data_IF_310336754272
#
_entry.id   IF_310336754272
#
_cell.length_a   1.000
_cell.length_b   1.000
_cell.length_c   1.000
_cell.angle_alpha   90.00
_cell.angle_beta   90.00
_cell.angle_gamma   90.00
#
_symmetry.space_group_name_H-M   'P 1'
#
loop_
_entity.id
_entity.type
_entity.pdbx_description
1 polymer ?
#
# COMPACT_ATOMS: atom_id res chain seq x y z
N UNK A 1 10.56 7.34 -11.17
CA UNK A 1 10.52 7.15 -12.52
C UNK A 1 12.11 6.85 -13.30
N UNK A 2 13.05 7.73 -13.24
CA UNK A 2 14.47 7.82 -13.53
C UNK A 2 14.61 6.11 -13.15
N UNK A 3 15.02 6.15 -11.91
CA UNK A 3 15.26 4.51 -11.26
C UNK A 3 14.63 3.48 -11.81
N UNK A 4 13.58 3.83 -12.22
CA UNK A 4 12.95 2.39 -12.19
C UNK A 4 13.07 2.21 -13.93
N UNK A 5 13.19 3.16 -14.42
CA UNK A 5 13.63 2.80 -16.21
C UNK A 5 15.18 2.35 -16.08
N UNK A 6 15.88 2.91 -15.17
CA UNK A 6 16.99 2.18 -15.06
C UNK A 6 17.23 1.35 -15.05
N UNK A 7 16.57 0.70 -13.56
CA UNK A 7 16.68 -0.97 -13.40
C UNK A 7 16.33 -1.68 -14.27
N UNK A 8 15.07 -1.36 -15.09
CA UNK A 8 14.21 -2.23 -16.44
C UNK A 8 15.40 -2.16 -17.56
N UNK A 9 16.62 -0.85 -17.50
CA UNK A 9 17.47 -1.34 -18.81
C UNK A 9 18.08 -2.18 -18.60
N UNK A 10 19.17 -1.93 -17.25
CA UNK A 10 19.83 -2.81 -16.52
C UNK A 10 19.42 -4.33 -16.85
N UNK A 11 17.94 -4.38 -16.54
CA UNK A 11 18.00 -6.00 -16.55
C UNK A 11 17.55 -6.76 -18.22
N UNK A 12 17.35 -5.54 -18.95
CA UNK A 12 16.84 -6.11 -20.07
C UNK A 12 18.65 -5.71 -20.90
N UNK A 13 19.63 -5.38 -20.35
CA UNK A 13 20.88 -5.34 -21.08
C UNK A 13 21.60 -6.90 -20.74
N UNK A 14 21.14 -7.29 -19.30
CA UNK A 14 21.74 -8.54 -18.61
C UNK A 14 20.96 -9.82 -18.78
N UNK A 15 20.06 -9.25 -20.36
CA UNK A 15 19.22 -10.52 -20.74
C UNK A 15 18.50 -11.14 -19.69
N UNK A 16 17.34 -10.52 -18.76
CA UNK A 16 16.61 -11.27 -17.67
C UNK A 16 15.60 -10.89 -18.21
N UNK A 17 15.47 -9.90 -18.81
CA UNK A 17 14.22 -9.24 -19.48
C UNK A 17 13.54 -8.84 -20.71
N UNK A 18 12.74 -9.31 -21.60
CA UNK A 18 12.38 -8.96 -23.32
C UNK A 18 13.27 -9.88 -23.89
N UNK A 19 13.32 -11.14 -23.45
CA UNK A 19 14.24 -12.40 -24.24
C UNK A 19 12.86 -13.51 -25.28
N UNK A 20 12.39 -13.27 -25.08
CA UNK A 20 10.84 -14.37 -25.82
C UNK A 20 9.74 -13.82 -26.36
N UNK A 21 8.92 -12.49 -25.17
CA UNK A 21 7.73 -12.10 -25.66
C UNK A 21 6.70 -11.64 -24.38
N UNK A 22 5.67 -11.41 -24.70
CA UNK A 22 4.79 -11.00 -23.49
C UNK A 22 4.27 -11.90 -22.92
N UNK A 23 4.57 -13.06 -22.93
CA UNK A 23 4.08 -14.63 -21.97
C UNK A 23 5.38 -15.55 -21.56
N UNK A 24 6.70 -14.78 -21.10
CA UNK A 24 7.48 -15.71 -20.95
C UNK A 24 7.41 -16.41 -19.68
N UNK A 25 6.67 -16.16 -18.64
CA UNK A 25 6.77 -17.34 -17.62
C UNK A 25 5.64 -18.05 -18.12
N UNK A 26 4.82 -17.42 -18.56
CA UNK A 26 3.44 -19.04 -19.07
C UNK A 26 4.42 -19.72 -20.03
N UNK A 27 4.80 -19.39 -20.91
CA UNK A 27 6.08 -20.28 -21.72
C UNK A 27 7.00 -21.26 -20.83
N UNK A 28 8.11 -20.36 -19.57
CA UNK A 28 8.58 -21.17 -18.47
C UNK A 28 7.75 -22.07 -17.49
N UNK A 29 6.10 -22.03 -17.22
CA UNK A 29 5.44 -22.34 -16.56
C UNK A 29 5.09 -24.40 -17.40
N UNK A 30 4.77 -23.66 -18.74
CA UNK A 30 4.75 -24.64 -19.58
C UNK A 30 6.03 -25.75 -19.59
N UNK A 31 6.69 -25.28 -19.78
CA UNK A 31 8.27 -26.14 -20.29
C UNK A 31 8.02 -26.70 -18.76
N UNK A 32 8.43 -26.00 -17.23
CA UNK A 32 9.01 -26.81 -15.81
C UNK A 32 7.47 -27.72 -15.61
N UNK A 33 6.54 -27.46 -15.80
CA UNK A 33 5.29 -28.35 -15.72
C UNK A 33 5.29 -29.67 -16.70
N UNK A 34 5.91 -29.68 -17.83
CA UNK A 34 6.03 -30.85 -18.65
C UNK A 34 7.13 -31.52 -18.44
N UNK A 35 8.31 -30.90 -17.51
CA UNK A 35 9.59 -31.62 -17.01
C UNK A 35 9.18 -32.46 -15.84
N UNK A 36 8.53 -31.89 -14.75
CA UNK A 36 8.36 -32.14 -13.60
C UNK A 36 6.59 -32.99 -13.04
N UNK A 37 5.93 -32.69 -14.41
CA UNK A 37 4.83 -33.09 -14.53
C UNK A 37 4.05 -33.66 -15.82
N UNK A 38 4.56 -34.78 -16.14
CA UNK A 38 4.15 -35.60 -17.11
C UNK A 38 2.56 -36.06 -17.15
N UNK A 39 1.71 -35.87 -18.10
CA UNK A 39 0.45 -36.47 -18.18
C UNK A 39 0.34 -37.59 -19.05
N UNK A 40 0.54 -38.80 -18.17
CA UNK A 40 0.16 -40.16 -18.67
C UNK A 40 -0.68 -40.61 -19.05
N UNK A 41 -2.02 -39.90 -18.89
CA UNK A 41 -3.19 -40.25 -19.23
C UNK A 41 -3.93 -39.16 -20.30
N UNK A 42 -3.53 -38.22 -20.14
CA UNK A 42 -3.70 -37.32 -21.28
C UNK A 42 -4.79 -36.63 -20.93
N UNK A 43 -4.85 -36.05 -19.94
CA UNK A 43 -6.35 -35.50 -18.56
C UNK A 43 -5.53 -33.90 -18.77
N UNK A 44 -4.73 -33.51 -19.36
CA UNK A 44 -4.54 -31.74 -19.24
C UNK A 44 -5.23 -31.58 -21.05
N UNK A 45 -4.93 -32.50 -21.94
CA UNK A 45 -5.76 -32.37 -23.53
C UNK A 45 -7.12 -32.37 -23.51
N UNK A 46 -7.40 -33.27 -22.61
CA UNK A 46 -9.05 -33.68 -22.09
C UNK A 46 -9.58 -32.25 -21.68
N UNK A 47 -8.83 -31.87 -20.82
CA UNK A 47 -9.48 -30.36 -20.04
C UNK A 47 -9.92 -29.45 -20.82
N UNK A 48 -8.48 -29.50 -21.36
CA UNK A 48 -8.04 -28.21 -22.72
C UNK A 48 -9.37 -28.68 -23.37
N UNK A 49 -9.50 -29.89 -24.42
CA UNK A 49 -11.07 -30.03 -25.25
C UNK A 49 -12.26 -29.64 -24.21
N UNK A 50 -12.41 -30.07 -23.39
CA UNK A 50 -13.37 -30.20 -22.76
C UNK A 50 -13.86 -28.42 -22.24
N UNK A 51 -13.09 -27.78 -22.33
CA UNK A 51 -12.82 -26.28 -21.40
C UNK A 51 -12.61 -25.17 -22.93
N UNK A 52 -12.86 -25.69 -24.21
CA UNK A 52 -12.83 -25.23 -25.43
C UNK A 52 -11.77 -24.02 -25.39
N UNK A 53 -10.82 -24.61 -24.65
CA UNK A 53 -9.38 -24.01 -24.47
C UNK A 53 -9.43 -23.09 -23.63
N UNK A 54 -10.44 -22.52 -22.62
CA UNK A 54 -10.71 -20.88 -21.87
C UNK A 54 -9.39 -21.90 -20.67
N UNK A 55 -9.39 -22.84 -20.25
CA UNK A 55 -8.35 -23.19 -18.87
C UNK A 55 -6.86 -22.45 -19.35
N UNK A 56 -6.38 -23.04 -20.75
CA UNK A 56 -5.40 -22.37 -20.91
C UNK A 56 -4.73 -20.81 -21.10
N UNK A 57 -5.95 -20.32 -21.67
CA UNK A 57 -6.31 -19.26 -21.89
C UNK A 57 -6.43 -17.97 -20.58
N UNK A 58 -6.97 -18.81 -19.38
CA UNK A 58 -7.36 -18.09 -18.40
C UNK A 58 -5.73 -17.87 -17.68
N UNK A 59 -5.20 -19.22 -17.47
CA UNK A 59 -3.88 -19.19 -17.44
C UNK A 59 -2.85 -18.27 -17.68
N UNK A 60 -2.84 -18.16 -18.54
CA UNK A 60 -2.50 -17.40 -19.73
C UNK A 60 -2.71 -15.72 -19.44
N UNK A 61 -3.21 -15.47 -19.44
CA UNK A 61 -3.96 -14.47 -19.00
C UNK A 61 -3.41 -13.58 -17.68
N UNK A 62 -3.90 -14.92 -16.58
CA UNK A 62 -3.62 -14.49 -15.24
C UNK A 62 -1.92 -14.27 -15.11
N UNK A 63 -1.57 -15.30 -15.32
CA UNK A 63 0.34 -15.08 -15.75
C UNK A 63 0.76 -13.84 -16.06
N UNK A 64 -0.44 -13.48 -17.08
CA UNK A 64 0.82 -12.14 -17.91
C UNK A 64 0.28 -10.73 -16.97
N UNK A 65 -0.49 -10.87 -16.38
CA UNK A 65 -1.15 -9.53 -15.14
C UNK A 65 0.56 -9.59 -14.03
N UNK A 66 0.87 -11.00 -14.11
CA UNK A 66 2.46 -10.44 -12.77
C UNK A 66 3.33 -10.65 -13.57
N UNK A 67 3.51 -10.71 -14.89
CA UNK A 67 4.63 -10.21 -15.79
C UNK A 67 4.47 -8.72 -16.56
N UNK A 68 4.23 -8.00 -15.50
CA UNK A 68 4.31 -6.45 -15.58
C UNK A 68 5.57 -6.04 -16.30
N UNK A 69 6.76 -6.56 -15.51
CA UNK A 69 7.91 -5.54 -16.15
C UNK A 69 8.52 -6.73 -17.03
N UNK A 70 7.92 -7.62 -17.83
CA UNK A 70 8.31 -8.47 -18.91
C UNK A 70 7.64 -7.74 -19.85
N UNK A 71 6.50 -7.04 -19.98
CA UNK A 71 5.04 -6.48 -20.73
C UNK A 71 5.74 -4.79 -20.78
N UNK A 72 6.28 -4.76 -19.60
CA UNK A 72 7.03 -2.62 -19.80
C UNK A 72 8.04 -3.12 -20.98
N UNK A 73 9.12 -4.20 -20.71
CA UNK A 73 10.69 -3.92 -21.76
C UNK A 73 10.25 -4.56 -22.80
N UNK A 74 9.49 -5.14 -23.23
CA UNK A 74 9.39 -5.80 -24.51
C UNK A 74 8.40 -4.43 -25.27
N UNK A 75 7.42 -3.91 -24.62
CA UNK A 75 6.85 -2.64 -25.29
C UNK A 75 7.75 -1.57 -25.84
N UNK A 76 8.55 -1.69 -24.64
CA UNK A 76 9.05 -0.24 -24.69
C UNK A 76 10.46 -0.57 -25.49
N UNK A 77 11.30 -1.90 -26.05
CA UNK A 77 11.87 -2.60 -27.09
C UNK A 77 11.10 -2.00 -28.65
N UNK A 78 9.63 -2.24 -28.13
CA UNK A 78 8.82 -2.06 -29.72
C UNK A 78 9.09 -0.68 -30.07
N UNK A 79 8.16 -0.10 -28.76
CA UNK A 79 8.18 1.49 -29.26
C UNK A 79 9.68 2.26 -29.29
N UNK A 80 11.03 1.54 -28.89
CA UNK A 80 12.21 2.45 -29.71
C UNK A 80 12.67 1.67 -30.93
N UNK A 81 12.45 0.89 -31.51
CA UNK A 81 12.58 0.27 -32.90
C UNK A 81 11.49 0.66 -34.12
N UNK A 82 10.31 0.68 -33.73
CA UNK A 82 9.24 0.95 -34.54
C UNK A 82 8.64 2.40 -34.27
N UNK A 83 8.99 3.24 -32.97
CA UNK A 83 8.08 4.42 -32.64
C UNK A 83 6.74 3.70 -32.44
N UNK A 84 6.20 4.94 -31.36
CA UNK A 84 4.92 5.01 -30.00
C UNK A 84 3.52 4.52 -31.33
N UNK A 85 4.05 5.15 -32.62
CA UNK A 85 3.04 4.99 -33.62
C UNK A 85 1.98 3.74 -34.16
N UNK A 86 3.32 2.45 -33.45
CA UNK A 86 3.51 1.62 -33.64
C UNK A 86 2.24 0.55 -32.97
N UNK A 87 1.44 1.23 -32.03
CA UNK A 87 1.05 0.43 -30.46
C UNK A 87 -0.42 1.01 -31.04
N UNK A 88 -0.91 -0.22 -30.74
CA UNK A 88 -2.39 -0.33 -30.52
C UNK A 88 -2.89 0.80 -29.96
N UNK A 89 -4.12 1.55 -29.52
CA UNK A 89 -4.39 2.51 -28.67
C UNK A 89 -4.72 1.98 -27.32
N UNK A 90 -5.27 0.30 -27.65
CA UNK A 90 -5.50 -0.21 -26.41
C UNK A 90 -4.21 -1.00 -25.62
N UNK A 91 -3.29 -1.42 -26.43
CA UNK A 91 -1.92 -1.60 -26.06
C UNK A 91 -1.39 -0.38 -25.33
N UNK A 92 -1.40 0.47 -25.50
CA UNK A 92 -0.77 1.85 -25.30
C UNK A 92 -1.63 2.14 -23.50
N UNK A 93 -3.21 1.59 -23.94
CA UNK A 93 -3.42 1.73 -22.21
C UNK A 93 -2.96 1.09 -21.45
N UNK A 94 -2.75 -0.20 -21.36
CA UNK A 94 -2.48 -1.21 -21.13
C UNK A 94 -1.28 -0.80 -20.13
N UNK A 95 -0.45 -0.73 -21.52
CA UNK A 95 1.35 -0.30 -21.17
C UNK A 95 1.07 0.93 -20.03
N UNK A 96 0.52 2.14 -19.93
CA UNK A 96 0.08 2.75 -19.01
C UNK A 96 0.02 2.24 -17.79
N UNK A 97 -1.51 1.72 -17.70
CA UNK A 97 -1.70 1.49 -16.50
C UNK A 97 -0.87 0.02 -15.68
N UNK A 98 0.16 -0.63 -16.49
CA UNK A 98 1.03 -1.48 -16.23
C UNK A 98 2.42 -0.62 -15.40
N UNK A 99 2.85 -0.15 -16.37
CA UNK A 99 4.16 1.29 -15.67
C UNK A 99 3.63 2.05 -14.32
N UNK A 100 1.95 2.45 -14.42
CA UNK A 100 1.78 3.44 -13.31
C UNK A 100 1.87 1.95 -11.82
N UNK A 101 1.10 0.98 -12.17
CA UNK A 101 0.59 0.24 -10.64
C UNK A 101 2.09 -0.39 -10.56
N UNK A 102 2.98 -0.74 -10.91
CA UNK A 102 4.43 -1.38 -11.03
C UNK A 102 4.97 0.08 -10.17
N UNK A 103 5.16 1.47 -10.66
CA UNK A 103 5.56 2.48 -10.04
C UNK A 103 5.21 2.52 -9.05
N UNK A 104 3.48 2.69 -8.61
CA UNK A 104 3.22 2.71 -7.33
C UNK A 104 3.46 1.96 -6.41
N UNK A 105 3.74 0.74 -6.82
CA UNK A 105 4.33 -0.76 -5.59
C UNK A 105 5.41 -0.26 -5.48
N UNK A 106 6.34 0.35 -5.87
CA UNK A 106 7.70 0.48 -5.79
C UNK A 106 7.91 1.68 -4.77
N UNK A 107 7.15 2.67 -5.34
CA UNK A 107 7.45 3.84 -4.68
C UNK A 107 7.27 4.61 -3.46
N UNK A 108 6.11 3.49 -3.15
CA UNK A 108 5.68 3.99 -1.71
C UNK A 108 5.96 3.44 -0.65
N UNK A 109 6.58 2.12 -0.64
CA UNK A 109 8.00 1.87 0.55
C UNK A 109 8.85 2.87 0.38
N UNK A 110 9.38 3.16 -0.69
CA UNK A 110 10.39 4.32 -0.74
C UNK A 110 10.15 5.51 -0.31
N UNK A 111 9.33 6.32 -0.64
CA UNK A 111 8.89 7.67 0.10
C UNK A 111 7.78 7.69 1.33
N UNK A 112 7.53 6.47 1.66
CA UNK A 112 7.44 6.15 3.34
C UNK A 112 8.79 6.15 4.12
N UNK A 113 9.29 5.11 3.56
CA UNK A 113 10.81 5.35 4.73
C UNK A 113 11.71 6.60 4.34
N UNK A 114 11.95 7.42 3.02
CA UNK A 114 12.45 8.81 3.19
C UNK A 114 11.27 9.97 4.19
N UNK A 115 10.32 9.54 3.81
CA UNK A 115 9.36 10.04 4.54
C UNK A 115 9.55 9.90 6.16
N UNK A 116 9.61 8.56 6.84
CA UNK A 116 9.61 8.29 7.90
C UNK A 116 10.85 8.29 8.53
N UNK A 117 12.29 8.72 7.77
CA UNK A 117 13.64 8.83 7.87
C UNK A 117 13.77 10.42 8.21
N UNK A 118 13.07 11.13 7.52
CA UNK A 118 13.22 12.65 8.12
C UNK A 118 12.44 12.66 9.36
N UNK A 119 11.08 12.44 8.98
CA UNK A 119 10.45 12.40 10.61
C UNK A 119 11.26 11.88 11.96
N UNK A 120 12.30 11.18 11.67
CA UNK A 120 12.79 10.60 13.17
C UNK A 120 13.90 11.23 13.17
N UNK A 121 14.99 11.97 12.18
CA UNK A 121 15.80 13.17 12.24
C UNK A 121 15.11 14.09 12.76
N UNK A 122 14.25 15.15 12.59
CA UNK A 122 13.38 15.55 13.51
C UNK A 122 12.81 15.85 14.88
N UNK A 123 12.89 14.49 14.77
CA UNK A 123 12.43 14.21 16.62
C UNK A 123 13.67 14.07 17.27
N UNK A 124 14.58 13.43 17.13
CA UNK A 124 15.65 12.86 18.01
C UNK A 124 17.13 13.82 17.86
N UNK A 125 16.69 14.98 16.47
CA UNK A 125 17.88 15.71 16.55
C UNK A 125 17.84 17.06 16.74
N UNK A 126 16.33 17.61 15.81
CA UNK A 126 16.40 18.88 15.61
C UNK A 126 15.13 19.11 17.05
N UNK A 127 14.63 18.14 17.19
CA UNK A 127 13.60 18.65 18.39
C UNK A 127 12.48 19.56 18.11
N UNK A 128 11.82 18.92 16.37
CA UNK A 128 11.17 19.84 15.99
C UNK A 128 9.97 19.19 15.45
N UNK A 129 8.80 19.39 14.87
CA UNK A 129 7.29 18.52 14.32
C UNK A 129 7.09 17.37 15.18
N UNK A 130 6.91 17.04 16.46
CA UNK A 130 6.54 16.50 17.55
C UNK A 130 4.99 15.90 16.80
N UNK A 131 4.66 16.68 16.74
CA UNK A 131 2.63 16.46 16.23
C UNK A 131 2.40 15.86 15.44
N UNK A 132 2.95 16.51 14.03
CA UNK A 132 3.23 15.18 12.73
C UNK A 132 3.83 14.06 12.78
N UNK A 133 5.07 13.41 13.31
CA UNK A 133 5.13 12.50 13.69
C UNK A 133 4.30 11.88 14.85
N UNK A 134 3.92 12.26 15.64
CA UNK A 134 2.89 11.28 16.87
C UNK A 134 2.28 11.45 15.61
N UNK A 135 1.37 11.77 14.98
CA UNK A 135 -0.04 11.62 14.05
C UNK A 135 0.30 10.18 13.14
N UNK A 136 1.70 10.44 12.52
CA UNK A 136 2.09 9.45 11.78
C UNK A 136 2.24 7.83 12.48
N UNK A 137 2.55 8.02 13.47
CA UNK A 137 3.32 7.09 14.43
C UNK A 137 2.18 6.01 14.78
N UNK A 138 1.12 6.86 14.78
CA UNK A 138 -0.18 5.93 15.82
C UNK A 138 0.15 5.59 17.00
N UNK A 139 0.77 6.40 18.42
CA UNK A 139 1.02 5.77 19.22
C UNK A 139 -0.37 5.91 20.02
N UNK A 140 -0.91 4.75 20.36
CA UNK A 140 -2.22 4.54 21.14
C UNK A 140 -1.81 5.13 22.41
N UNK A 141 -0.62 5.05 23.39
CA UNK A 141 -0.35 5.65 24.49
C UNK A 141 -0.20 7.31 24.04
N UNK A 142 0.44 8.06 25.07
CA UNK A 142 0.41 9.60 25.19
C UNK A 142 -0.65 10.23 24.45
N UNK A 143 -1.99 10.44 25.30
CA UNK A 143 -3.08 11.23 24.88
C UNK A 143 -3.10 12.68 25.59
N UNK A 144 -3.43 13.69 24.88
CA UNK A 144 -3.80 15.08 25.90
C UNK A 144 -5.17 15.56 25.51
N UNK A 145 -5.68 16.18 26.54
CA UNK A 145 -6.98 16.89 26.84
C UNK A 145 -6.71 18.32 26.82
N UNK A 146 -7.46 19.06 26.06
CA UNK A 146 -7.18 20.60 26.10
C UNK A 146 -8.23 21.15 26.09
N UNK A 147 -8.65 21.80 27.13
CA UNK A 147 -10.28 22.29 27.61
C UNK A 147 -10.01 24.25 27.29
N UNK A 148 -10.63 24.56 26.97
CA UNK A 148 -10.43 26.05 26.60
C UNK A 148 -11.97 26.44 27.57
N UNK A 149 -11.93 27.52 28.72
CA UNK A 149 -12.59 27.72 29.78
C UNK A 149 -12.25 29.68 28.83
N UNK A 150 -13.77 30.60 28.94
CA UNK A 150 -13.49 31.59 28.88
C UNK A 150 -14.60 32.19 30.12
N UNK A 151 -14.00 32.73 31.15
CA UNK A 151 -14.64 33.02 32.07
C UNK A 151 -15.86 34.26 32.19
N UNK A 152 -16.40 34.66 33.08
CA UNK A 152 -17.66 35.59 32.80
C UNK A 152 -16.70 37.17 32.89
N UNK A 153 -15.78 37.06 33.41
CA UNK A 153 -14.49 38.05 33.28
C UNK A 153 -14.26 38.70 32.00
N UNK A 154 -14.37 37.53 30.94
CA UNK A 154 -13.65 37.51 29.72
C UNK A 154 -12.47 37.12 29.44
N UNK A 155 -11.69 36.45 30.27
CA UNK A 155 -10.17 35.80 30.37
C UNK A 155 -10.64 34.51 29.89
N UNK A 156 -9.85 34.18 29.53
CA UNK A 156 -9.13 32.74 28.78
C UNK A 156 -8.40 31.89 29.60
N UNK A 157 -9.05 30.76 30.28
CA UNK A 157 -8.61 29.84 31.02
C UNK A 157 -8.11 28.44 29.96
N UNK A 158 -6.87 28.13 30.35
CA UNK A 158 -6.56 27.03 29.32
C UNK A 158 -5.94 25.92 30.37
N UNK A 159 -6.95 24.48 30.48
CA UNK A 159 -6.39 23.60 30.95
C UNK A 159 -5.97 22.44 30.21
N UNK A 160 -4.74 22.03 30.09
CA UNK A 160 -4.47 21.00 29.26
C UNK A 160 -4.19 19.54 30.43
N UNK A 161 -4.48 18.62 30.25
CA UNK A 161 -4.23 17.28 30.52
C UNK A 161 -3.93 16.00 29.68
N UNK A 162 -2.18 15.94 30.25
CA UNK A 162 -1.75 15.01 29.32
C UNK A 162 -1.21 13.93 30.40
N UNK A 163 -1.53 12.62 29.14
CA UNK A 163 -1.43 11.53 29.96
C UNK A 163 -0.65 10.58 28.97
N UNK A 164 0.50 10.03 29.85
CA UNK A 164 2.08 9.40 29.17
C UNK A 164 1.40 8.17 28.52
N UNK A 165 0.67 7.68 29.64
CA UNK A 165 0.15 5.84 29.31
C UNK A 165 -1.33 5.43 29.45
N UNK A 166 -1.80 5.22 28.12
CA UNK A 166 -3.65 5.22 28.85
C UNK A 166 -4.01 4.36 29.17
N UNK A 167 -4.58 4.36 30.34
CA UNK A 167 -4.97 3.18 31.35
C UNK A 167 -6.10 2.32 30.19
N UNK A 168 -5.69 1.18 30.55
CA UNK A 168 -6.19 -0.42 29.82
C UNK A 168 -7.62 -0.77 30.31
N UNK A 169 -7.33 -1.00 31.89
CA UNK A 169 -8.25 -1.56 32.63
C UNK A 169 -9.20 -0.18 33.49
N UNK A 170 -10.53 -0.17 32.69
CA UNK A 170 -11.24 0.74 33.46
C UNK A 170 -12.39 0.55 34.49
N UNK A 171 -12.27 1.27 35.55
CA UNK A 171 -12.97 0.91 37.02
C UNK A 171 -13.94 2.17 37.01
N UNK A 172 -14.97 1.79 36.94
CA UNK A 172 -16.16 3.00 36.93
C UNK A 172 -15.85 3.79 38.96
N UNK A 173 -15.95 4.86 38.84
CA UNK A 173 -15.47 4.88 39.80
C UNK A 173 -16.98 4.89 40.95
N UNK A 174 -16.94 3.86 42.06
CA UNK A 174 -18.48 3.96 42.85
C UNK A 174 -18.92 5.59 43.13
N UNK A 175 -18.02 6.15 43.13
CA UNK A 175 -18.89 7.82 43.87
C UNK A 175 -19.65 8.66 42.31
N UNK A 176 -19.20 8.49 41.54
CA UNK A 176 -19.53 8.81 40.25
C UNK A 176 -20.86 8.20 40.17
N UNK A 177 -21.03 6.78 40.38
CA UNK A 177 -21.76 6.07 40.40
C UNK A 177 -23.28 6.02 41.24
N UNK A 178 -22.94 6.62 42.27
CA UNK A 178 -23.52 7.02 43.62
C UNK A 178 -24.45 8.42 43.53
N UNK A 179 -23.78 9.34 42.43
CA UNK A 179 -24.48 10.69 42.18
C UNK A 179 -25.98 10.32 41.44
N UNK A 180 -26.67 11.27 42.59
CA UNK A 180 -28.37 11.69 41.52
C UNK A 180 -27.77 12.23 40.25
N UNK A 181 -27.88 11.49 39.13
CA UNK A 181 -28.08 12.27 37.60
C UNK A 181 -29.76 12.11 37.53
N UNK A 182 -29.81 13.21 37.72
CA UNK A 182 -30.80 14.11 36.84
C UNK A 182 -31.22 14.03 35.29
N UNK A 183 -31.83 13.52 34.10
CA UNK A 183 -31.21 13.89 32.99
C UNK A 183 -31.05 15.01 31.80
N UNK A 184 -31.30 16.30 33.20
CA UNK A 184 -31.72 18.07 32.60
C UNK A 184 -30.21 18.23 32.97
N UNK A 185 -29.38 17.86 33.93
CA UNK A 185 -28.55 18.64 34.81
C UNK A 185 -26.62 18.91 33.80
N UNK A 186 -26.22 19.76 33.27
CA UNK A 186 -25.37 19.58 32.79
C UNK A 186 -23.87 19.00 33.41
N UNK A 187 -23.54 18.27 32.70
CA UNK A 187 -22.32 17.65 33.42
C UNK A 187 -21.40 18.06 34.01
N UNK A 188 -21.05 19.64 33.94
CA UNK A 188 -20.09 20.79 34.75
C UNK A 188 -20.64 21.17 36.35
N UNK A 189 -21.97 20.53 36.47
CA UNK A 189 -22.37 20.62 37.87
C UNK A 189 -21.99 19.05 38.72
N UNK A 190 -21.84 18.43 38.37
CA UNK A 190 -21.81 16.99 39.37
C UNK A 190 -20.58 16.73 39.83
N UNK A 191 -20.40 16.53 41.11
CA UNK A 191 -19.45 16.95 42.09
C UNK A 191 -18.22 15.90 41.83
N UNK A 192 -17.74 15.08 41.02
CA UNK A 192 -16.93 14.04 40.76
C UNK A 192 -16.76 13.77 39.05
N UNK A 193 -15.58 14.07 38.60
CA UNK A 193 -15.23 14.35 36.92
C UNK A 193 -15.60 12.86 36.42
#
# INVERSE_FOLDING_TARGET
>A
MLLLELGIETCIRHKLLATSGYHTLYEWYKSVESEHFPDPTGLKKRIEHWTFGLYPACIKYLMSAFDVPEVMAVTRNTICKNGIDSLSRGGAVIYYASVFLYFWVFSTPVVSLVFGSYLYICINWLHIHFDEAFSSLRIANYKSFTRFHINNKGDLEVFTLAVDKVPKEWKLDPKWDGESKHPQDPSYLQKFP
#
